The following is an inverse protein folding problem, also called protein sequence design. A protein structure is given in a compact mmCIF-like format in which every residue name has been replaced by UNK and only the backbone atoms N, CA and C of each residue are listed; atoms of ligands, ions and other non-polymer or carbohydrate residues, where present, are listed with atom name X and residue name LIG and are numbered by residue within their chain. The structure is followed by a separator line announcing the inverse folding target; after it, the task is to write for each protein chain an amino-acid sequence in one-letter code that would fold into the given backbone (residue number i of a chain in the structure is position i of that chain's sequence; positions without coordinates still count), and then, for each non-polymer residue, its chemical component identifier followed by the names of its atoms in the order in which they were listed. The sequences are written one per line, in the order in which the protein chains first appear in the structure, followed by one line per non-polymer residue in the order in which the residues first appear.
data_IF_616852024340
#
_entry.id   IF_616852024340
#
_cell.length_a   1.000
_cell.length_b   1.000
_cell.length_c   1.000
_cell.angle_alpha   90.00
_cell.angle_beta   90.00
_cell.angle_gamma   90.00
#
_symmetry.space_group_name_H-M   'P 1'
#
loop_
_entity.id
_entity.type
_entity.pdbx_description
1 polymer ?
#
# COMPACT_ATOMS: atom_id res chain seq x y z
N UNK A 1 -22.24 -0.60 -38.76
CA UNK A 1 -20.99 -0.05 -38.54
C UNK A 1 -21.84 1.21 -37.35
N UNK A 2 -21.95 1.13 -36.31
CA UNK A 2 -22.98 1.64 -35.34
C UNK A 2 -21.69 2.49 -34.85
N UNK A 3 -21.29 3.86 -34.91
CA UNK A 3 -20.38 4.99 -34.37
C UNK A 3 -21.02 4.92 -32.62
N UNK A 4 -20.49 4.47 -31.79
CA UNK A 4 -20.90 4.90 -30.85
C UNK A 4 -19.84 6.17 -30.01
N UNK A 5 -21.07 7.13 -29.85
CA UNK A 5 -21.43 8.49 -29.63
C UNK A 5 -20.38 8.83 -28.43
N UNK A 6 -19.30 9.04 -27.82
CA UNK A 6 -18.63 9.65 -26.94
C UNK A 6 -19.40 10.35 -26.54
N UNK A 7 -20.27 9.93 -25.25
CA UNK A 7 -20.73 10.73 -24.10
C UNK A 7 -19.43 11.82 -23.31
N UNK A 8 -19.35 12.87 -24.10
CA UNK A 8 -18.58 13.96 -23.18
C UNK A 8 -19.43 14.00 -21.74
N UNK A 9 -18.88 14.35 -20.82
CA UNK A 9 -18.90 14.56 -19.14
C UNK A 9 -19.97 15.93 -19.69
N UNK A 10 -21.29 15.15 -19.07
CA UNK A 10 -22.02 16.93 -19.48
C UNK A 10 -21.88 17.47 -18.43
N UNK A 11 -22.10 19.14 -18.29
CA UNK A 11 -21.71 20.00 -17.04
C UNK A 11 -22.38 19.58 -16.55
N UNK A 12 -23.91 18.93 -15.88
CA UNK A 12 -24.30 18.24 -14.70
C UNK A 12 -23.22 17.14 -13.67
N UNK A 13 -22.54 16.29 -14.46
CA UNK A 13 -21.85 15.47 -14.01
C UNK A 13 -20.68 15.88 -13.64
N UNK A 14 -20.06 16.69 -13.55
CA UNK A 14 -18.95 17.74 -12.86
C UNK A 14 -19.85 18.54 -11.84
N UNK A 15 -20.82 19.08 -11.78
CA UNK A 15 -20.85 20.01 -10.86
C UNK A 15 -21.90 18.80 -9.77
N UNK A 16 -22.25 17.72 -9.96
CA UNK A 16 -22.68 16.91 -9.31
C UNK A 16 -21.41 15.91 -8.15
N UNK A 17 -20.50 16.00 -8.88
CA UNK A 17 -19.11 15.35 -8.53
C UNK A 17 -18.81 16.45 -7.50
N UNK A 18 -18.52 17.85 -7.91
CA UNK A 18 -17.76 18.82 -7.26
C UNK A 18 -19.01 18.91 -6.07
N UNK A 19 -19.94 19.08 -5.76
CA UNK A 19 -20.70 19.08 -4.65
C UNK A 19 -20.75 17.99 -3.64
N UNK A 20 -20.81 16.66 -4.28
CA UNK A 20 -20.54 15.65 -3.41
C UNK A 20 -18.94 15.74 -2.77
N UNK A 21 -18.07 15.83 -3.58
CA UNK A 21 -16.92 16.44 -2.42
C UNK A 21 -17.15 17.08 -1.76
N UNK A 22 -17.23 18.42 -2.27
CA UNK A 22 -17.87 20.05 -0.84
C UNK A 22 -18.42 19.20 0.39
N UNK A 23 -19.80 18.53 0.14
CA UNK A 23 -20.63 18.03 1.21
C UNK A 23 -19.78 16.86 2.37
N UNK A 24 -18.75 15.85 1.43
CA UNK A 24 -18.22 15.65 1.94
C UNK A 24 -16.96 15.64 3.19
N UNK A 25 -16.13 16.73 2.14
CA UNK A 25 -15.05 17.49 2.90
C UNK A 25 -16.44 18.44 4.25
N UNK A 26 -16.67 18.99 3.64
CA UNK A 26 -17.53 19.76 4.93
C UNK A 26 -17.53 18.79 6.07
N UNK A 27 -18.43 17.46 5.94
CA UNK A 27 -18.90 16.49 6.60
C UNK A 27 -17.39 16.35 7.94
N UNK A 28 -16.70 15.59 7.26
CA UNK A 28 -15.28 15.87 7.55
C UNK A 28 -14.68 16.98 8.20
N UNK A 29 -14.54 18.16 8.07
CA UNK A 29 -14.35 19.18 8.51
C UNK A 29 -14.79 19.65 10.02
N UNK A 30 -16.47 19.05 9.74
CA UNK A 30 -17.30 19.52 10.91
C UNK A 30 -16.77 18.29 12.36
N UNK A 31 -16.74 17.04 11.57
CA UNK A 31 -15.89 16.12 12.56
C UNK A 31 -14.64 16.39 13.00
N UNK A 32 -13.50 17.52 12.10
CA UNK A 32 -11.95 17.45 12.68
C UNK A 32 -11.53 18.58 13.70
N UNK A 33 -13.03 19.69 13.33
CA UNK A 33 -12.79 20.87 14.59
C UNK A 33 -13.80 19.95 15.90
N UNK A 34 -14.10 19.25 15.72
CA UNK A 34 -15.04 18.67 17.07
C UNK A 34 -13.55 17.62 17.63
N UNK A 35 -12.50 17.15 16.75
CA UNK A 35 -12.04 16.09 17.00
C UNK A 35 -10.98 16.28 18.46
N UNK A 36 -11.22 17.43 18.95
CA UNK A 36 -10.22 17.62 20.34
C UNK A 36 -11.08 17.10 21.14
N UNK A 37 -12.70 17.73 21.35
CA UNK A 37 -13.67 17.26 22.48
C UNK A 37 -14.00 15.82 22.30
N UNK A 38 -13.87 14.92 21.21
CA UNK A 38 -14.49 13.30 21.49
C UNK A 38 -13.46 12.72 22.08
N UNK A 39 -14.01 11.62 22.89
CA UNK A 39 -12.49 10.69 23.88
C UNK A 39 -12.19 9.76 22.94
N UNK A 40 -11.11 8.90 23.38
CA UNK A 40 -10.63 7.99 21.96
C UNK A 40 -11.36 7.55 21.74
N UNK A 41 -11.93 6.37 22.88
CA UNK A 41 -13.10 5.25 22.19
C UNK A 41 -14.00 5.30 21.41
N UNK A 42 -14.67 7.28 21.50
CA UNK A 42 -15.73 7.04 20.06
C UNK A 42 -14.48 7.39 18.73
N UNK A 43 -13.65 7.87 19.04
CA UNK A 43 -13.12 8.40 17.52
C UNK A 43 -12.57 6.66 17.15
N UNK A 44 -12.18 5.83 17.96
CA UNK A 44 -11.97 4.23 17.42
C UNK A 44 -12.71 3.70 16.82
N UNK A 45 -14.15 3.92 17.95
CA UNK A 45 -15.35 3.08 16.92
C UNK A 45 -16.14 3.87 15.76
N UNK A 46 -16.06 4.92 15.54
CA UNK A 46 -16.39 5.79 14.17
C UNK A 46 -15.20 5.02 13.24
N UNK A 47 -13.83 4.74 13.52
CA UNK A 47 -13.00 4.84 12.31
C UNK A 47 -13.48 3.39 11.92
N UNK A 48 -13.51 2.02 12.84
CA UNK A 48 -14.02 0.61 13.22
C UNK A 48 -15.38 0.49 12.18
N UNK A 49 -16.49 1.56 12.52
CA UNK A 49 -17.57 1.31 11.99
C UNK A 49 -17.71 2.06 10.10
N UNK A 50 -16.91 3.10 10.41
CA UNK A 50 -17.30 3.63 8.76
C UNK A 50 -15.95 2.54 7.52
N UNK A 51 -15.34 1.65 8.53
CA UNK A 51 -14.16 0.11 7.93
C UNK A 51 -14.98 -0.11 7.43
N UNK A 52 -15.62 -0.79 8.62
CA UNK A 52 -16.39 -2.53 8.40
C UNK A 52 -17.95 -1.79 7.58
N UNK A 53 -18.64 -0.49 7.34
CA UNK A 53 -19.62 0.13 6.54
C UNK A 53 -18.89 -0.29 5.18
N UNK A 54 -17.88 0.08 5.10
CA UNK A 54 -16.99 0.32 3.60
C UNK A 54 -17.24 -1.29 3.14
N UNK A 55 -16.87 -1.88 3.70
CA UNK A 55 -16.54 -3.84 3.45
C UNK A 55 -17.64 -4.19 3.16
N UNK A 56 -18.55 -4.37 4.34
CA UNK A 56 -20.18 -4.61 4.15
C UNK A 56 -21.12 -4.24 2.71
N UNK A 57 -20.72 -2.75 2.70
CA UNK A 57 -20.87 -2.29 1.05
C UNK A 57 -20.61 -3.05 0.21
N UNK A 58 -19.91 -2.81 0.42
CA UNK A 58 -18.70 -3.52 -0.91
C UNK A 58 -18.69 -5.12 -1.43
N UNK A 59 -19.21 -6.09 -0.12
CA UNK A 59 -19.53 -7.40 0.02
C UNK A 59 -20.83 -7.38 -0.50
N UNK A 60 -21.82 -6.41 -0.06
CA UNK A 60 -23.14 -6.41 -0.55
C UNK A 60 -23.69 -6.30 -2.26
N UNK A 61 -22.74 -4.87 -2.59
CA UNK A 61 -22.97 -4.78 -3.96
C UNK A 61 -22.31 -6.10 -4.76
N UNK A 62 -21.23 -6.59 -4.82
CA UNK A 62 -20.78 -7.94 -4.88
C UNK A 62 -21.74 -8.32 -5.33
N UNK A 63 -22.55 -9.06 -4.42
CA UNK A 63 -23.65 -10.34 -4.63
C UNK A 63 -24.92 -9.81 -5.39
N UNK A 64 -25.15 -7.92 -5.08
CA UNK A 64 -26.25 -7.37 -6.33
C UNK A 64 -25.61 -7.16 -7.37
N UNK A 65 -24.33 -7.97 -8.17
CA UNK A 65 -23.75 -7.67 -8.92
C UNK A 65 -23.03 -6.69 -9.91
N UNK A 66 -23.27 -5.49 -9.08
CA UNK A 66 -22.25 -4.32 -9.28
C UNK A 66 -21.08 -4.27 -8.93
N UNK A 67 -20.30 -4.94 -9.93
CA UNK A 67 -18.74 -5.90 -9.71
C UNK A 67 -17.76 -4.73 -9.53
N UNK A 68 -17.95 -3.51 -10.52
CA UNK A 68 -17.00 -2.39 -10.79
C UNK A 68 -17.14 -1.51 -8.89
N UNK A 69 -18.53 -0.79 -8.96
CA UNK A 69 -18.97 -0.12 -7.60
C UNK A 69 -18.31 -1.43 -5.89
N UNK A 70 -18.73 -2.71 -6.30
CA UNK A 70 -18.05 -3.41 -5.15
C UNK A 70 -16.77 -3.85 -4.88
N UNK A 71 -16.06 -3.97 -5.87
CA UNK A 71 -14.19 -3.57 -5.88
C UNK A 71 -13.71 -2.55 -5.37
N UNK A 72 -14.42 -0.90 -5.60
CA UNK A 72 -13.87 0.37 -4.74
C UNK A 72 -14.20 0.25 -4.19
N UNK A 73 -15.64 -0.15 -3.44
CA UNK A 73 -16.02 -0.11 -2.24
C UNK A 73 -14.92 -0.83 -0.86
N UNK A 74 -14.54 -2.38 -2.15
CA UNK A 74 -13.56 -3.10 -0.85
C UNK A 74 -12.00 -2.62 -1.04
N UNK A 75 -11.76 -1.56 -1.94
CA UNK A 75 -10.54 -0.95 -1.97
C UNK A 75 -11.17 0.00 -1.01
N UNK A 76 -11.98 0.69 -0.76
CA UNK A 76 -11.89 2.13 -0.04
C UNK A 76 -12.22 1.18 1.49
N UNK A 77 -12.53 0.18 1.38
CA UNK A 77 -12.72 -0.43 2.91
C UNK A 77 -10.92 -0.71 3.34
N UNK A 78 -10.43 -1.14 2.39
CA UNK A 78 -8.63 -1.49 2.83
C UNK A 78 -7.87 -0.13 3.12
N UNK A 79 -8.48 0.84 1.97
CA UNK A 79 -7.72 2.20 2.66
C UNK A 79 -7.95 2.93 3.95
N UNK A 80 -9.21 2.43 3.94
CA UNK A 80 -9.87 3.58 5.52
C UNK A 80 -9.08 2.49 6.73
N UNK A 81 -9.11 1.30 6.10
CA UNK A 81 -8.52 0.60 7.50
C UNK A 81 -6.55 0.56 7.81
N UNK A 82 -6.41 1.17 6.34
CA UNK A 82 -4.96 1.97 6.64
C UNK A 82 -5.07 3.24 7.18
N UNK A 83 -5.50 3.86 6.78
CA UNK A 83 -5.64 5.32 7.33
C UNK A 83 -5.95 5.09 8.94
N UNK A 84 -6.53 4.28 8.94
CA UNK A 84 -7.08 3.78 10.88
C UNK A 84 -6.12 3.25 11.20
N UNK A 85 -5.83 2.66 11.43
CA UNK A 85 -4.68 2.05 11.99
C UNK A 85 -3.23 3.25 12.04
N UNK A 86 -2.98 4.39 11.36
CA UNK A 86 -1.85 5.23 11.57
C UNK A 86 -3.02 6.46 12.60
N UNK A 87 -3.72 6.63 12.53
CA UNK A 87 -4.68 7.84 13.07
C UNK A 87 -4.76 6.94 14.62
N UNK A 88 -5.16 5.92 14.93
CA UNK A 88 -5.05 5.06 15.89
C UNK A 88 -3.31 5.23 17.08
N UNK A 89 -2.68 5.10 15.88
CA UNK A 89 -1.20 4.95 16.68
C UNK A 89 -1.01 6.54 16.77
N UNK A 90 -1.87 7.88 15.75
CA UNK A 90 -1.37 9.35 16.57
C UNK A 90 -2.73 9.30 18.24
N UNK A 91 -3.40 8.79 17.80
CA UNK A 91 -4.08 9.38 19.02
C UNK A 91 -3.45 9.11 20.34
N UNK A 92 -2.78 7.54 20.68
CA UNK A 92 -1.84 7.16 21.73
C UNK A 92 -0.26 7.92 21.21
N UNK A 93 0.23 8.64 21.06
CA UNK A 93 1.38 8.62 20.38
C UNK A 93 2.24 8.08 20.37
N UNK A 94 1.92 6.52 19.34
CA UNK A 94 3.09 5.42 20.23
C UNK A 94 3.63 5.34 18.70
N UNK A 95 3.65 6.34 17.25
CA UNK A 95 4.61 6.42 16.34
C UNK A 95 5.58 7.50 16.00
N UNK A 96 6.26 8.01 17.05
CA UNK A 96 7.32 8.91 16.85
C UNK A 96 8.41 8.68 16.46
N UNK A 97 8.50 7.11 15.87
CA UNK A 97 10.05 6.61 15.83
C UNK A 97 10.08 6.29 13.70
N UNK A 98 11.21 6.50 13.34
CA UNK A 98 10.60 6.05 11.38
C UNK A 98 10.55 4.33 11.85
N UNK A 99 10.81 3.54 12.70
CA UNK A 99 10.90 2.51 12.84
C UNK A 99 10.04 2.03 13.46
N UNK A 100 8.73 3.10 14.26
CA UNK A 100 7.31 2.81 15.16
C UNK A 100 6.54 2.38 13.46
N UNK A 101 7.02 4.02 12.56
CA UNK A 101 5.64 3.88 11.31
C UNK A 101 6.09 2.91 10.48
N UNK A 102 6.93 2.66 9.99
CA UNK A 102 7.43 1.48 9.54
C UNK A 102 7.22 -0.31 10.09
N UNK A 103 6.82 -0.18 11.28
CA UNK A 103 6.39 -1.29 11.73
C UNK A 103 4.54 -0.97 11.72
N UNK A 104 4.14 0.03 12.13
CA UNK A 104 2.54 0.12 11.48
C UNK A 104 2.02 -0.44 9.70
N UNK A 105 3.02 0.08 9.32
CA UNK A 105 3.05 -0.17 7.57
C UNK A 105 3.33 -1.63 7.60
N UNK A 106 3.60 -2.17 8.49
CA UNK A 106 3.85 -3.48 7.89
C UNK A 106 2.50 -4.65 8.33
N UNK A 107 1.82 -3.88 9.83
CA UNK A 107 0.80 -4.69 10.02
C UNK A 107 -0.35 -3.90 9.49
N UNK A 108 -0.48 -2.84 8.63
CA UNK A 108 -1.41 -2.41 7.60
C UNK A 108 -1.73 -3.44 6.43
N UNK A 109 -0.21 -3.70 5.61
CA UNK A 109 0.39 -4.60 4.70
C UNK A 109 -0.41 -5.86 4.95
N UNK A 110 0.11 -6.37 6.15
CA UNK A 110 -1.11 -7.70 6.64
C UNK A 110 -2.67 -7.50 6.59
N UNK A 111 -2.90 -6.97 7.50
CA UNK A 111 -4.61 -6.78 7.42
C UNK A 111 -5.49 -6.39 5.82
N UNK A 112 -4.42 -5.69 4.91
CA UNK A 112 -4.96 -5.62 3.79
C UNK A 112 -5.07 -6.96 2.91
N UNK A 113 -3.47 -7.52 3.05
CA UNK A 113 -3.36 -8.73 2.10
C UNK A 113 -4.29 -9.98 2.73
N UNK A 114 -4.64 -10.35 4.15
CA UNK A 114 -5.73 -10.78 4.14
C UNK A 114 -7.26 -10.58 3.89
N UNK A 115 -7.56 -9.34 4.21
CA UNK A 115 -8.94 -8.22 3.17
C UNK A 115 -8.99 -8.95 1.94
N UNK A 116 -7.88 -8.51 1.15
CA UNK A 116 -7.73 -9.25 -0.18
C UNK A 116 -8.11 -10.42 -0.81
N UNK A 117 -7.69 -11.55 -0.18
CA UNK A 117 -8.15 -13.03 -0.09
C UNK A 117 -9.22 -13.62 0.57
N UNK A 118 -9.71 -12.54 1.42
CA UNK A 118 -11.07 -13.12 2.01
C UNK A 118 -12.31 -12.70 0.97
N UNK A 119 -12.02 -11.31 0.59
CA UNK A 119 -13.02 -10.31 -0.29
C UNK A 119 -12.80 -11.04 -1.79
N UNK A 120 -11.91 -11.72 -2.18
CA UNK A 120 -11.31 -11.71 -3.52
C UNK A 120 -11.04 -10.81 -4.19
N UNK A 121 -10.93 -9.62 -3.98
CA UNK A 121 -10.00 -8.18 -4.37
C UNK A 121 -9.23 -8.02 -5.17
N UNK A 122 -8.97 -7.81 -6.48
CA UNK A 122 -8.30 -7.53 -7.64
C UNK A 122 -7.40 -6.17 -6.58
N UNK A 123 -8.13 -5.44 -6.52
CA UNK A 123 -7.85 -4.08 -6.51
C UNK A 123 -7.16 -4.14 -4.62
N UNK A 124 -8.00 -4.88 -3.76
CA UNK A 124 -7.52 -4.63 -2.42
C UNK A 124 -5.94 -5.46 -2.42
N UNK A 125 -5.82 -6.12 -3.63
CA UNK A 125 -4.39 -6.93 -3.55
C UNK A 125 -3.39 -5.86 -4.44
N UNK A 126 -3.76 -5.34 -5.51
CA UNK A 126 -2.70 -4.00 -5.79
C UNK A 126 -2.54 -3.34 -4.88
N UNK A 127 -3.09 -2.64 -4.18
CA UNK A 127 -2.77 -1.59 -2.84
C UNK A 127 -2.09 -2.63 -1.41
N UNK A 128 -1.74 -3.79 -1.79
CA UNK A 128 -0.89 -4.73 -0.58
C UNK A 128 -0.17 -5.15 -1.14
N UNK A 129 0.57 -5.17 -2.64
CA UNK A 129 1.59 -4.90 -2.85
C UNK A 129 2.27 -2.94 -2.92
N UNK A 130 1.57 -2.04 -3.28
CA UNK A 130 2.13 -0.62 -3.62
C UNK A 130 2.28 -0.01 -1.79
N UNK A 131 1.49 -0.96 -0.51
CA UNK A 131 2.03 -0.99 0.64
C UNK A 131 3.35 -1.48 1.43
N UNK A 132 3.72 -2.78 0.74
CA UNK A 132 4.60 -3.48 1.09
C UNK A 132 5.82 -2.79 0.79
N UNK A 133 5.77 -2.34 -0.90
CA UNK A 133 6.73 -0.95 -1.17
C UNK A 133 6.78 0.25 -0.36
N UNK A 134 5.99 0.58 0.17
CA UNK A 134 6.01 1.89 0.93
C UNK A 134 6.66 1.25 1.64
N UNK A 135 6.59 0.21 2.61
CA UNK A 135 6.94 -0.35 4.03
C UNK A 135 8.72 -0.58 3.75
N UNK A 136 8.84 -0.93 2.54
CA UNK A 136 10.33 -1.32 2.50
C UNK A 136 11.14 0.19 2.18
N UNK A 137 10.35 1.00 1.95
CA UNK A 137 10.94 2.55 1.60
C UNK A 137 11.25 3.06 3.11
N UNK A 138 10.21 3.04 3.92
CA UNK A 138 10.07 3.41 5.39
C UNK A 138 11.38 2.75 5.93
N UNK A 139 11.08 1.26 5.96
CA UNK A 139 12.44 0.43 6.86
C UNK A 139 13.91 1.23 6.23
N UNK A 140 14.11 1.57 4.74
CA UNK A 140 15.40 1.69 4.86
C UNK A 140 15.37 3.42 4.95
N UNK A 141 14.73 4.26 4.99
CA UNK A 141 14.66 5.42 6.02
C UNK A 141 14.96 5.54 7.68
N UNK A 142 14.57 4.40 8.37
CA UNK A 142 14.66 4.03 9.74
C UNK A 142 15.71 3.44 10.17
N UNK A 143 16.43 2.67 9.08
CA UNK A 143 17.84 2.22 9.44
C UNK A 143 18.65 3.22 9.27
N UNK A 144 18.25 4.28 7.55
CA UNK A 144 19.08 5.62 8.00
C UNK A 144 19.24 6.13 9.04
N UNK A 145 18.63 6.56 9.92
CA UNK A 145 18.38 7.15 10.87
C UNK A 145 19.07 7.03 12.02
N UNK A 146 18.59 5.52 12.26
CA UNK A 146 19.15 4.84 13.56
C UNK A 146 20.71 4.36 13.59
N UNK A 147 21.21 3.89 11.73
CA UNK A 147 22.41 3.32 12.06
C UNK A 147 23.18 3.87 10.70
N UNK A 148 23.68 4.75 10.45
CA UNK A 148 24.00 5.72 9.19
C UNK A 148 25.51 5.20 8.37
N UNK A 149 26.13 3.84 9.43
CA UNK A 149 27.14 3.50 8.83
C UNK A 149 27.06 1.64 7.90
N UNK A 150 25.86 0.86 8.33
CA UNK A 150 25.73 -0.36 7.85
C UNK A 150 24.71 -0.24 6.44
N UNK A 151 23.83 0.51 6.98
CA UNK A 151 22.46 0.28 5.26
C UNK A 151 22.84 0.93 4.30
N UNK A 152 23.58 0.08 3.28
CA UNK A 152 23.96 0.55 1.81
C UNK A 152 22.55 0.06 0.83
N UNK A 153 22.73 1.17 0.03
CA UNK A 153 21.22 1.52 -1.05
C UNK A 153 21.35 -0.53 -1.62
N UNK A 154 22.53 -0.87 -1.78
CA UNK A 154 22.71 -2.52 -2.28
C UNK A 154 21.67 -3.60 -1.30
N UNK A 155 21.54 -2.81 -0.06
CA UNK A 155 20.50 -3.82 0.94
C UNK A 155 19.29 -4.03 0.11
N UNK A 156 19.22 -2.77 0.07
CA UNK A 156 17.78 -2.22 0.05
C UNK A 156 17.53 -2.84 -1.41
N UNK A 157 18.24 -2.71 -2.78
CA UNK A 157 18.25 -3.60 -4.11
C UNK A 157 17.87 -5.00 -3.82
N UNK A 158 19.07 -5.86 -2.59
CA UNK A 158 18.60 -6.97 -2.56
C UNK A 158 17.21 -7.91 -1.65
N UNK A 159 16.62 -6.81 -1.07
CA UNK A 159 15.25 -7.00 -0.56
C UNK A 159 14.62 -7.28 -1.72
N UNK A 160 14.67 -5.61 -2.75
CA UNK A 160 13.64 -5.65 -4.15
C UNK A 160 13.81 -7.00 -4.93
N UNK A 161 14.40 -7.42 -5.13
CA UNK A 161 14.92 -8.45 -5.67
C UNK A 161 14.45 -10.11 -5.04
N UNK A 162 14.55 -10.22 -3.80
CA UNK A 162 13.71 -11.23 -3.27
C UNK A 162 12.70 -11.04 -3.02
N UNK A 163 12.14 -9.81 -3.21
CA UNK A 163 10.80 -9.61 -3.05
C UNK A 163 9.77 -9.81 -4.23
N UNK A 164 11.02 -9.42 -5.59
CA UNK A 164 10.67 -9.81 -6.62
C UNK A 164 10.44 -11.27 -7.01
N UNK A 165 11.29 -12.16 -6.50
CA UNK A 165 11.36 -13.52 -6.87
C UNK A 165 10.51 -14.60 -6.11
N UNK A 166 10.27 -13.61 -4.50
CA UNK A 166 9.29 -14.32 -3.36
C UNK A 166 7.88 -14.24 -4.44
N UNK A 167 7.25 -13.27 -5.52
CA UNK A 167 6.29 -13.05 -5.89
C UNK A 167 6.12 -13.41 -7.14
N UNK A 168 7.04 -14.05 -7.83
CA UNK A 168 6.84 -14.95 -8.95
C UNK A 168 7.20 -16.44 -9.01
N UNK A 169 7.57 -17.14 -7.44
CA UNK A 169 6.96 -17.92 -6.70
C UNK A 169 5.72 -18.26 -6.68
N UNK A 170 4.96 -17.31 -5.86
CA UNK A 170 3.52 -17.34 -5.93
C UNK A 170 2.84 -17.44 -6.95
N UNK A 171 2.86 -16.54 -8.16
CA UNK A 171 2.13 -16.29 -9.39
C UNK A 171 2.74 -17.60 -9.76
N UNK A 172 3.33 -18.86 -9.49
CA UNK A 172 3.66 -19.67 -10.32
C UNK A 172 2.59 -20.92 -9.51
N UNK A 173 2.72 -20.96 -8.11
CA UNK A 173 1.75 -21.42 -7.69
C UNK A 173 0.67 -20.62 -7.71
N UNK A 174 -0.05 -19.76 -8.03
CA UNK A 174 -1.22 -19.70 -8.35
C UNK A 174 -1.91 -19.60 -9.39
N UNK A 175 -0.85 -19.70 -10.42
CA UNK A 175 -1.33 -20.42 -11.89
C UNK A 175 -1.16 -22.25 -12.21
N UNK A 176 -0.74 -22.47 -11.06
CA UNK A 176 -1.05 -24.00 -10.87
C UNK A 176 -2.44 -24.16 -10.44
N UNK A 177 -3.20 -23.84 -9.45
CA UNK A 177 -4.13 -23.74 -8.90
C UNK A 177 -5.57 -22.95 -10.10
N UNK A 178 -5.13 -22.42 -10.88
CA UNK A 178 -6.11 -21.53 -11.68
C UNK A 178 -6.34 -20.57 -11.10
N UNK A 179 -6.13 -19.62 -9.87
CA UNK A 179 -6.89 -18.47 -9.36
C UNK A 179 -5.98 -17.41 -10.18
N UNK A 180 -7.71 -16.44 -10.00
CA UNK A 180 -7.52 -14.96 -10.91
C UNK A 180 -6.57 -13.98 -10.51
N UNK A 181 -5.86 -14.72 -9.50
CA UNK A 181 -4.54 -13.91 -8.56
C UNK A 181 -3.16 -13.58 -9.68
N UNK A 182 -3.07 -15.06 -10.12
CA UNK A 182 -1.62 -15.33 -10.85
C UNK A 182 -1.36 -13.89 -11.53
N UNK A 183 -2.28 -13.77 -12.86
CA UNK A 183 -1.60 -12.26 -13.42
C UNK A 183 -1.27 -11.29 -12.64
N UNK A 184 -1.91 -11.44 -11.50
CA UNK A 184 -1.83 -9.70 -10.59
C UNK A 184 -0.19 -9.90 -9.99
N UNK A 185 0.04 -11.27 -9.40
CA UNK A 185 1.33 -11.61 -8.74
C UNK A 185 2.45 -11.43 -10.09
N UNK A 186 2.06 -11.70 -11.06
CA UNK A 186 3.32 -11.97 -12.34
C UNK A 186 3.60 -9.94 -12.78
N UNK A 187 2.46 -9.33 -12.80
CA UNK A 187 2.52 -8.23 -13.03
C UNK A 187 3.61 -7.73 -12.09
N UNK A 188 3.28 -7.51 -10.81
CA UNK A 188 3.82 -7.26 -9.77
C UNK A 188 5.00 -7.68 -9.66
N UNK A 189 5.56 -8.78 -9.27
CA UNK A 189 7.13 -9.62 -9.70
C UNK A 189 7.41 -8.89 -10.85
N UNK A 190 7.09 -8.82 -11.93
CA UNK A 190 7.66 -8.17 -13.00
C UNK A 190 7.99 -6.50 -12.92
N UNK A 191 6.99 -5.85 -11.91
CA UNK A 191 7.76 -4.56 -11.82
C UNK A 191 8.32 -4.21 -10.56
N UNK A 192 8.71 -5.30 -9.32
CA UNK A 192 9.84 -5.35 -8.80
C UNK A 192 11.34 -5.63 -9.49
N UNK A 193 11.03 -7.13 -10.12
CA UNK A 193 12.40 -6.92 -11.13
C UNK A 193 12.89 -5.78 -11.99
N UNK A 194 12.18 -5.54 -12.59
CA UNK A 194 12.49 -3.81 -13.34
C UNK A 194 12.96 -2.95 -12.66
N UNK A 195 11.94 -2.32 -10.97
CA UNK A 195 12.58 -1.31 -10.50
C UNK A 195 14.21 -2.17 -9.67
N UNK A 196 14.24 -3.36 -9.43
CA UNK A 196 15.60 -4.01 -9.37
C UNK A 196 16.43 -3.55 -10.03
N UNK A 197 15.83 -3.68 -11.31
CA UNK A 197 17.09 -3.08 -12.50
C UNK A 197 17.55 -2.15 -13.10
N UNK A 198 16.37 -1.35 -12.53
CA UNK A 198 16.42 0.33 -12.59
C UNK A 198 17.54 0.75 -11.53
N UNK A 199 17.44 0.45 -10.51
CA UNK A 199 18.11 0.96 -9.07
C UNK A 199 19.90 0.52 -9.79
N UNK A 200 19.86 -0.75 -10.18
CA UNK A 200 21.35 -1.30 -10.60
C UNK A 200 21.72 -0.58 -11.99
N UNK A 201 20.58 0.25 -12.81
CA UNK A 201 21.20 1.27 -13.65
C UNK A 201 21.93 2.49 -13.53
N UNK A 202 21.79 3.19 -11.94
CA UNK A 202 22.70 4.11 -11.49
C UNK A 202 24.18 3.39 -11.11
N UNK A 203 25.00 3.75 -11.99
CA UNK A 203 26.52 3.34 -11.88
C UNK A 203 26.90 3.75 -10.10
N UNK A 204 26.47 4.84 -9.54
CA UNK A 204 27.25 5.40 -8.45
C UNK A 204 26.62 4.16 -7.01
N UNK A 205 26.01 3.30 -8.02
CA UNK A 205 25.46 2.40 -6.62
C UNK A 205 26.90 0.83 -6.86
N UNK A 206 26.76 0.80 -7.75
CA UNK A 206 27.99 -0.46 -8.41
C UNK A 206 29.21 -0.56 -7.65
N UNK A 207 29.76 0.55 -7.14
CA UNK A 207 30.97 0.10 -6.56
C UNK A 207 31.01 -0.04 -5.43
N UNK A 208 29.86 0.51 -4.55
CA UNK A 208 29.61 -0.29 -3.03
C UNK A 208 28.90 -1.57 -2.55
N UNK A 209 28.80 -1.71 -3.98
CA UNK A 209 28.52 -3.91 -3.94
C UNK A 209 29.64 -4.81 -4.32
N UNK A 210 30.95 -3.67 -4.91
CA UNK A 210 31.94 -4.53 -5.20
C UNK A 210 32.95 -4.19 -3.86
N UNK A 211 33.17 -2.81 -3.12
CA UNK A 211 34.42 -2.94 -2.38
C UNK A 211 34.71 -3.55 -0.95
N UNK A 212 33.72 -4.58 -0.43
CA UNK A 212 34.25 -5.20 0.36
C UNK A 212 35.11 -5.91 0.68
N UNK A 213 35.90 -6.67 -0.42
CA UNK A 213 37.36 -7.41 -0.24
C UNK A 213 38.51 -6.89 -0.23
N UNK A 214 38.72 -5.38 -0.42
CA UNK A 214 39.95 -4.95 -0.77
C UNK A 214 40.79 -4.34 0.42
N UNK A 215 40.14 -4.45 1.12
CA UNK A 215 40.83 -3.61 2.87
C UNK A 215 41.92 -4.18 3.89
N UNK A 216 41.66 -5.75 3.48
CA UNK A 216 41.89 -6.85 4.36
C UNK A 216 43.23 -7.48 3.82
N UNK A 217 44.03 -7.00 2.73
CA UNK A 217 45.30 -7.37 2.26
C UNK A 217 46.84 -6.26 1.76
N UNK A 218 46.33 -5.07 2.96
CA UNK A 218 47.57 -4.37 3.00
C UNK A 218 47.42 -3.95 4.75
N UNK A 219 48.21 -5.06 5.48
CA UNK A 219 48.89 -4.93 6.40
C UNK A 219 50.16 -4.00 6.32
N UNK A 220 51.03 -3.45 7.00
CA UNK A 220 51.96 -2.78 6.70
C UNK A 220 53.27 -3.82 7.00
N UNK A 221 54.18 -4.03 6.19
CA UNK A 221 55.58 -4.70 6.01
C UNK A 221 56.82 -3.57 5.88
#
# INVERSE_FOLDING_TARGET
MLMMGKRGQTFGSIVVIIGAILVGLGVAWLVAQNWHSIPAVVKIAIMIAVTAAAYISGVELKIHHYQHTAAALLLLGSLLYTWSVFLIAQIFSTSTTAQGIAWLGLLCWIGVLIAAYIFESKLSLILAFIQILQWMGAQFFAFMEASRAMFTPAILAYCVLLAGVLWYGLSLWHRSNDHPFAGVYQFWSAAYLLLFAYILSFQSLLPFLWHSETAMTTGPV
#
